data_IF_361030717622
#
_entry.id   IF_361030717622
#
_cell.length_a   1.000
_cell.length_b   1.000
_cell.length_c   1.000
_cell.angle_alpha   90.00
_cell.angle_beta   90.00
_cell.angle_gamma   90.00
#
_symmetry.space_group_name_H-M   'P 1'
#
loop_
_entity.id
_entity.type
_entity.pdbx_description
1 polymer ?
#
# COMPACT_ATOMS: atom_id res chain seq x y z
N UNK A 1 14.15 14.02 10.66
CA UNK A 1 12.74 13.63 10.55
C UNK A 1 11.68 14.37 11.41
N UNK A 2 10.69 15.17 10.54
CA UNK A 2 9.41 15.93 11.11
C UNK A 2 8.15 15.16 11.21
N UNK A 3 7.78 15.34 13.11
CA UNK A 3 6.56 15.14 13.01
C UNK A 3 5.47 16.27 12.39
N UNK A 4 4.82 14.99 11.39
CA UNK A 4 3.59 15.89 10.51
C UNK A 4 2.10 15.84 11.42
N UNK A 5 1.93 14.53 11.85
CA UNK A 5 0.94 14.17 12.97
C UNK A 5 1.00 13.53 13.20
N UNK A 6 0.25 13.13 14.95
CA UNK A 6 0.06 12.37 15.59
C UNK A 6 -0.88 11.89 16.54
N UNK A 7 -1.17 11.20 17.24
CA UNK A 7 -2.50 10.30 18.04
C UNK A 7 -3.33 9.90 17.05
N UNK A 8 -2.82 9.13 15.63
CA UNK A 8 -3.26 8.75 14.91
C UNK A 8 -3.24 7.27 15.01
N UNK A 9 -4.50 6.18 14.81
CA UNK A 9 -4.36 4.94 15.05
C UNK A 9 -4.12 4.31 14.23
N UNK A 10 -2.77 3.44 14.39
CA UNK A 10 -2.22 2.92 13.31
C UNK A 10 -2.61 3.49 11.70
N UNK A 11 -1.70 4.39 11.22
CA UNK A 11 -2.02 5.10 9.89
C UNK A 11 -1.41 4.12 8.53
N UNK A 12 -2.05 4.22 7.87
CA UNK A 12 -1.33 3.70 6.52
C UNK A 12 -1.98 4.68 5.48
N UNK A 13 -1.60 4.17 3.89
CA UNK A 13 -1.92 4.69 2.97
C UNK A 13 -1.79 6.18 2.68
N UNK A 14 -0.70 7.01 3.09
CA UNK A 14 -0.10 8.25 2.84
C UNK A 14 -0.78 8.81 1.26
N UNK A 15 -1.09 9.77 1.60
CA UNK A 15 -1.58 10.39 0.48
C UNK A 15 -0.95 12.29 0.40
N UNK A 16 -0.43 12.65 -0.63
CA UNK A 16 -0.18 14.34 -0.70
C UNK A 16 -1.24 14.66 -1.46
N UNK A 17 -2.06 15.23 -1.50
CA UNK A 17 -3.03 15.92 -2.37
C UNK A 17 -2.76 17.41 -3.29
N UNK A 18 -3.27 17.60 -4.20
CA UNK A 18 -2.64 18.49 -4.80
C UNK A 18 -2.64 20.01 -3.94
N UNK A 19 -3.32 19.98 -3.14
CA UNK A 19 -3.43 21.69 -2.36
C UNK A 19 -2.35 21.34 -1.49
N UNK A 20 -1.45 20.34 -1.24
CA UNK A 20 -0.44 19.91 -0.27
C UNK A 20 -1.01 19.29 0.79
N UNK A 21 -2.12 19.59 1.54
CA UNK A 21 -2.97 18.69 2.30
C UNK A 21 -2.28 17.01 2.39
N UNK A 22 -2.64 16.24 3.44
CA UNK A 22 -2.37 15.32 3.37
C UNK A 22 -3.87 14.31 3.73
N UNK A 23 -3.75 12.88 3.26
CA UNK A 23 -4.44 11.70 3.81
C UNK A 23 -4.28 10.49 4.24
N UNK A 24 -4.63 10.34 5.34
CA UNK A 24 -4.73 9.16 5.81
C UNK A 24 -5.37 8.19 6.26
N UNK A 25 -5.52 6.68 5.75
CA UNK A 25 -6.15 6.07 6.73
C UNK A 25 -5.63 5.44 7.87
N UNK A 26 -6.46 5.53 8.75
CA UNK A 26 -6.27 4.94 10.28
C UNK A 26 -7.21 3.37 10.51
N UNK A 27 -6.39 2.43 10.23
CA UNK A 27 -6.76 0.85 9.85
C UNK A 27 -7.58 0.53 11.41
N UNK A 28 -7.14 1.08 12.52
CA UNK A 28 -7.55 0.75 14.21
C UNK A 28 -8.63 2.27 14.28
N UNK A 29 -8.53 3.31 14.12
CA UNK A 29 -9.83 3.80 13.91
C UNK A 29 -11.22 3.92 13.04
N UNK A 30 -10.31 2.84 12.03
CA UNK A 30 -11.74 2.64 10.70
C UNK A 30 -11.64 3.88 10.21
N UNK A 31 -11.03 4.77 9.59
CA UNK A 31 -11.58 6.12 9.19
C UNK A 31 -10.35 6.81 8.04
N UNK A 32 -10.73 8.04 6.61
CA UNK A 32 -10.02 8.37 6.34
C UNK A 32 -10.00 9.67 6.89
N UNK A 33 -8.82 10.00 7.30
CA UNK A 33 -8.43 11.04 7.85
C UNK A 33 -7.71 12.35 7.18
N UNK A 34 -8.00 13.45 6.90
CA UNK A 34 -7.39 14.69 6.25
C UNK A 34 -6.69 15.34 7.57
N UNK A 35 -5.16 15.74 6.73
CA UNK A 35 -4.57 16.14 7.55
C UNK A 35 -4.27 17.79 6.88
N UNK A 36 -4.22 18.81 7.81
CA UNK A 36 -4.23 20.54 7.44
C UNK A 36 -2.31 20.68 7.36
N UNK A 37 -1.98 21.18 6.60
CA UNK A 37 -0.54 22.09 6.64
C UNK A 37 0.04 22.16 7.94
N UNK A 38 -1.30 22.61 8.51
CA UNK A 38 -0.98 22.85 10.22
C UNK A 38 -1.14 21.85 11.23
N UNK A 39 -1.38 20.37 10.42
CA UNK A 39 -1.64 19.51 11.47
C UNK A 39 -2.87 19.05 11.95
N UNK A 40 -4.18 20.25 11.27
CA UNK A 40 -5.22 19.68 12.46
C UNK A 40 -5.84 18.77 11.44
N UNK A 41 -6.44 17.66 12.17
CA UNK A 41 -6.96 16.57 11.58
C UNK A 41 -8.28 16.52 11.78
N UNK A 42 -8.91 16.04 10.68
CA UNK A 42 -9.95 16.01 10.05
C UNK A 42 -10.90 14.74 10.33
N UNK A 43 -11.86 13.75 10.21
CA UNK A 43 -12.08 12.72 9.29
C UNK A 43 -12.94 12.50 8.50
N UNK A 44 -12.82 12.79 6.91
CA UNK A 44 -13.34 12.70 5.79
C UNK A 44 -14.91 11.43 6.40
N UNK A 45 -14.48 10.23 6.05
CA UNK A 45 -15.13 9.27 5.96
C UNK A 45 -14.59 8.36 7.20
N UNK A 46 -16.20 7.25 7.67
CA UNK A 46 -15.96 5.99 8.22
C UNK A 46 -16.07 5.07 7.95
N UNK A 47 -14.98 4.43 7.18
CA UNK A 47 -14.71 3.30 6.19
C UNK A 47 -15.44 1.89 6.94
N UNK A 48 -15.20 1.58 8.32
CA UNK A 48 -15.53 0.66 9.03
C UNK A 48 -14.53 -0.45 8.77
N UNK A 49 -14.54 -2.00 8.86
CA UNK A 49 -13.26 -2.67 8.65
C UNK A 49 -11.96 -2.49 9.25
N UNK A 50 -11.03 -2.54 8.22
CA UNK A 50 -9.69 -1.88 8.13
C UNK A 50 -8.89 -1.31 6.75
N UNK A 51 -9.30 -0.07 6.47
CA UNK A 51 -8.74 0.34 5.41
C UNK A 51 -7.09 0.76 5.47
N UNK A 52 -6.56 0.02 4.52
CA UNK A 52 -4.68 0.15 4.18
C UNK A 52 -4.55 1.14 3.78
N UNK A 53 -4.18 0.50 2.26
CA UNK A 53 -3.47 1.09 0.99
C UNK A 53 -4.70 2.41 0.49
N UNK A 54 -4.09 3.52 0.14
CA UNK A 54 -4.86 4.47 -0.50
C UNK A 54 -4.53 5.23 -1.64
N UNK A 55 -5.33 5.61 -3.21
CA UNK A 55 -4.83 6.09 -3.86
C UNK A 55 -5.57 7.35 -4.17
N UNK A 56 -5.48 8.45 -4.79
CA UNK A 56 -6.20 9.24 -5.21
C UNK A 56 -6.26 9.22 -6.94
N UNK A 57 -7.33 8.96 -7.56
CA UNK A 57 -8.08 8.94 -8.76
C UNK A 57 -7.83 10.26 -9.46
N UNK A 58 -7.75 9.50 -10.82
CA UNK A 58 -8.34 10.96 -12.03
C UNK A 58 -9.29 12.03 -11.33
N UNK A 59 -10.31 11.35 -11.15
CA UNK A 59 -11.83 11.69 -10.33
C UNK A 59 -11.52 12.22 -9.56
N UNK A 60 -10.66 12.81 -8.64
CA UNK A 60 -10.66 13.46 -7.53
C UNK A 60 -11.40 12.85 -6.26
N UNK A 61 -11.41 11.78 -6.48
CA UNK A 61 -11.82 10.70 -5.31
C UNK A 61 -10.58 9.65 -4.74
N UNK A 62 -10.89 9.67 -3.31
CA UNK A 62 -9.84 8.38 -2.82
C UNK A 62 -10.56 6.99 -2.89
N UNK A 63 -9.26 6.07 -3.34
CA UNK A 63 -9.69 4.32 -3.68
C UNK A 63 -8.83 3.95 -2.52
N UNK A 64 -9.89 3.04 -1.64
CA UNK A 64 -9.24 2.73 -0.37
C UNK A 64 -9.33 1.15 -0.56
N UNK A 65 -7.86 0.39 0.06
CA UNK A 65 -7.99 -1.04 -0.43
C UNK A 65 -8.86 -1.21 1.23
N UNK A 66 -9.72 -2.10 1.80
CA UNK A 66 -9.82 -2.47 2.87
C UNK A 66 -10.06 -3.55 3.02
N UNK A 67 -9.23 -4.27 4.27
CA UNK A 67 -9.05 -5.52 4.61
C UNK A 67 -10.04 -6.23 4.98
N UNK A 68 -11.31 -5.63 5.62
CA UNK A 68 -12.20 -6.16 5.97
C UNK A 68 -12.01 -5.97 7.90
N UNK A 69 -10.75 -5.86 8.34
CA UNK A 69 -10.46 -5.34 9.47
C UNK A 69 -9.63 -6.80 10.55
N UNK A 70 -8.94 -5.89 11.29
CA UNK A 70 -7.91 -6.81 12.46
C UNK A 70 -8.31 -7.38 13.56
N UNK A 71 -8.17 -7.84 14.34
CA UNK A 71 -7.91 -7.36 15.95
C UNK A 71 -6.87 -6.99 16.29
N UNK A 72 -7.03 -5.88 17.82
CA UNK A 72 -6.36 -5.53 17.90
C UNK A 72 -5.79 -5.60 19.35
N UNK A 73 -4.63 -5.43 19.57
CA UNK A 73 -3.94 -5.34 20.97
C UNK A 73 -3.64 -3.99 21.12
N UNK A 74 -4.46 -3.52 22.02
CA UNK A 74 -4.20 -2.45 22.28
C UNK A 74 -3.21 -1.66 23.99
N UNK A 75 -2.38 -0.64 24.29
CA UNK A 75 -1.38 -0.30 25.05
C UNK A 75 -1.30 1.09 25.20
N UNK A 76 -2.07 1.82 26.28
CA UNK A 76 -1.54 3.25 25.65
C UNK A 76 -2.42 3.60 24.36
N UNK A 77 -1.14 4.63 23.86
CA UNK A 77 -1.77 4.73 22.43
C UNK A 77 -1.11 4.33 21.25
N UNK A 78 -0.26 3.02 21.86
CA UNK A 78 -0.14 1.78 20.69
C UNK A 78 -1.07 1.29 20.11
N UNK A 79 -1.02 0.86 19.07
CA UNK A 79 -2.18 -0.25 18.61
C UNK A 79 -1.45 -1.41 17.43
N UNK A 80 -1.45 -2.58 18.41
CA UNK A 80 -0.96 -3.80 17.28
C UNK A 80 -1.63 -4.88 17.02
N UNK A 81 -1.87 -5.28 15.67
CA UNK A 81 -2.26 -5.79 14.72
C UNK A 81 -2.35 -6.95 15.58
N UNK A 82 -3.41 -8.08 16.06
CA UNK A 82 -3.21 -9.33 16.61
C UNK A 82 -3.68 -10.92 16.04
N UNK A 83 -3.53 -10.24 14.70
CA UNK A 83 -2.79 -11.57 13.61
C UNK A 83 -4.27 -12.03 12.76
N UNK A 84 -5.33 -12.53 14.03
CA UNK A 84 -6.44 -12.99 13.93
C UNK A 84 -7.62 -12.45 12.92
N UNK A 85 -7.28 -12.86 12.11
CA UNK A 85 -8.81 -12.37 11.27
C UNK A 85 -9.91 -13.10 10.92
N UNK A 86 -10.15 -13.99 11.56
CA UNK A 86 -11.01 -15.30 11.68
C UNK A 86 -12.28 -15.21 11.46
N UNK A 87 -13.24 -14.13 11.94
CA UNK A 87 -14.39 -13.78 11.76
C UNK A 87 -14.95 -12.48 11.19
N UNK A 88 -14.11 -11.89 10.49
CA UNK A 88 -14.12 -10.63 9.66
C UNK A 88 -14.88 -10.86 8.96
N UNK A 89 -15.87 -9.49 8.32
CA UNK A 89 -15.81 -9.89 6.81
C UNK A 89 -14.92 -9.72 5.58
N UNK A 90 -15.55 -10.15 4.49
CA UNK A 90 -14.49 -9.85 3.78
C UNK A 90 -13.71 -8.73 3.15
N UNK A 91 -12.86 -8.30 2.70
CA UNK A 91 -12.08 -7.05 2.03
C UNK A 91 -12.93 -6.66 1.02
N UNK A 92 -12.66 -5.19 0.67
CA UNK A 92 -13.33 -4.78 -0.48
C UNK A 92 -12.49 -3.45 -1.11
N UNK A 93 -12.87 -3.13 -1.96
CA UNK A 93 -12.14 -1.65 -2.81
C UNK A 93 -13.34 -0.96 -2.37
N UNK A 94 -13.02 0.66 -1.85
CA UNK A 94 -14.18 1.20 -1.43
C UNK A 94 -13.24 2.76 -2.26
N UNK A 95 -14.56 3.62 -2.89
CA UNK A 95 -14.17 4.88 -2.88
C UNK A 95 -14.74 6.31 -1.95
N UNK A 96 -14.15 7.11 -1.89
CA UNK A 96 -14.46 8.11 -0.88
C UNK A 96 -14.88 9.44 -1.68
N UNK A 97 -15.52 10.37 -1.92
CA UNK A 97 -15.75 11.57 -2.24
C UNK A 97 -15.06 12.46 -0.91
N UNK A 98 -13.86 13.32 -1.49
CA UNK A 98 -13.05 13.85 -0.78
C UNK A 98 -14.10 15.57 -0.31
N UNK A 99 -15.11 15.54 -1.00
CA UNK A 99 -15.73 16.89 -0.79
C UNK A 99 -16.67 16.67 0.11
N UNK A 100 -17.89 15.36 -0.10
CA UNK A 100 -19.02 15.14 0.62
C UNK A 100 -18.32 14.17 1.97
N UNK A 101 -17.68 13.47 1.65
CA UNK A 101 -17.22 12.42 2.16
C UNK A 101 -17.93 11.23 2.03
N UNK A 102 -18.73 11.09 0.95
CA UNK A 102 -19.97 10.26 0.49
C UNK A 102 -18.66 8.69 -0.29
N UNK A 103 -19.17 7.38 0.96
CA UNK A 103 -18.20 6.23 0.31
C UNK A 103 -19.13 5.36 -0.09
N UNK A 104 -18.54 4.78 -1.03
CA UNK A 104 -19.02 3.67 -1.69
C UNK A 104 -18.37 2.33 -1.84
N UNK A 105 -18.93 1.17 -2.09
CA UNK A 105 -18.30 0.18 -1.95
C UNK A 105 -18.13 -0.57 -3.83
N UNK A 106 -17.38 0.21 -4.19
CA UNK A 106 -16.75 -0.22 -5.51
C UNK A 106 -17.05 -1.69 -6.22
N UNK A 107 -15.68 -2.82 -5.17
CA UNK A 107 -15.66 -3.75 -5.51
C UNK A 107 -15.74 -4.45 -4.31
N UNK A 108 -16.35 -5.81 -4.17
CA UNK A 108 -16.30 -6.64 -2.80
C UNK A 108 -15.53 -8.19 -3.79
N UNK A 109 -15.34 -8.56 -4.93
CA UNK A 109 -15.24 -9.70 -5.40
C UNK A 109 -13.95 -9.16 -6.44
N UNK A 110 -12.93 -10.55 -6.84
CA UNK A 110 -12.56 -10.16 -8.07
C UNK A 110 -12.51 -10.76 -9.40
N UNK A 111 -14.31 -11.17 -9.40
CA UNK A 111 -15.73 -11.23 -10.47
C UNK A 111 -15.94 -12.45 -10.41
N UNK A 112 -14.85 -13.23 -9.36
CA UNK A 112 -14.77 -14.74 -9.03
C UNK A 112 -15.29 -15.19 -7.58
N UNK A 113 -14.16 -14.57 -7.03
CA UNK A 113 -14.67 -14.54 -5.40
C UNK A 113 -14.25 -13.53 -4.40
N UNK A 114 -14.76 -13.59 -3.65
CA UNK A 114 -14.81 -12.67 -2.19
C UNK A 114 -13.22 -12.02 -2.08
N UNK A 115 -13.05 -11.03 -2.22
CA UNK A 115 -11.73 -10.32 -1.69
C UNK A 115 -11.22 -10.83 -0.21
N UNK A 116 -10.39 -10.98 -0.24
CA UNK A 116 -9.60 -11.23 1.57
C UNK A 116 -9.60 -10.32 2.24
N UNK A 117 -8.28 -9.45 1.93
CA UNK A 117 -7.48 -8.53 2.17
C UNK A 117 -7.09 -7.73 1.82
N UNK A 118 -7.95 -6.89 1.28
CA UNK A 118 -6.41 -5.41 -0.35
C UNK A 118 -6.02 -4.81 0.73
N UNK A 119 -4.56 -4.80 0.31
CA UNK A 119 -3.60 -4.47 0.92
C UNK A 119 -3.72 -2.66 0.12
N UNK A 120 -2.86 -2.39 -0.64
CA UNK A 120 -2.52 -1.83 -1.28
C UNK A 120 -2.42 -1.38 -2.81
N UNK A 121 -2.62 -0.07 -3.49
CA UNK A 121 -3.15 0.68 -4.51
C UNK A 121 -1.93 1.11 -5.19
N UNK A 122 -2.02 0.93 -6.20
CA UNK A 122 -1.38 2.19 -7.67
C UNK A 122 -2.33 2.76 -8.72
N UNK A 123 -2.54 3.22 -9.61
CA UNK A 123 -3.11 4.03 -10.49
C UNK A 123 -2.07 3.81 -11.45
N UNK A 124 -2.56 3.33 -12.45
CA UNK A 124 -2.16 3.32 -14.21
C UNK A 124 -2.12 4.53 -15.03
N UNK A 125 -1.41 4.29 -16.47
CA UNK A 125 -2.06 6.01 -16.71
C UNK A 125 -3.44 5.90 -17.77
N UNK A 126 -3.63 4.65 -17.62
CA UNK A 126 -5.15 4.07 -18.46
C UNK A 126 -6.41 4.52 -17.82
N UNK A 127 -6.11 4.73 -15.86
CA UNK A 127 -7.27 4.90 -15.38
C UNK A 127 -8.05 3.49 -14.70
N UNK A 128 -7.31 2.60 -14.92
CA UNK A 128 -7.47 1.57 -14.19
C UNK A 128 -6.40 1.29 -12.98
N UNK A 129 -6.18 0.79 -11.85
CA UNK A 129 -5.87 0.64 -10.84
C UNK A 129 -5.06 -1.20 -10.50
N UNK A 130 -4.15 -1.15 -10.01
CA UNK A 130 -3.57 -2.10 -9.50
C UNK A 130 -3.64 -2.31 -8.22
N UNK A 131 -4.02 -3.78 -7.65
CA UNK A 131 -3.87 -3.66 -6.09
C UNK A 131 -3.81 -4.92 -5.18
N UNK A 132 -2.84 -5.00 -4.43
CA UNK A 132 -2.84 -6.52 -3.57
C UNK A 132 -3.88 -6.98 -3.00
N UNK A 133 -4.62 -8.05 -2.84
CA UNK A 133 -5.37 -9.18 -1.89
C UNK A 133 -4.22 -9.88 -1.51
N UNK A 134 -3.78 -9.67 0.15
CA UNK A 134 -2.67 -10.44 0.89
C UNK A 134 -3.11 -11.59 1.34
N UNK A 135 -4.01 -11.67 1.48
CA UNK A 135 -4.86 -12.91 1.70
C UNK A 135 -4.82 -13.05 2.79
N UNK A 136 -5.20 -14.69 4.10
CA UNK A 136 -5.60 -14.28 5.37
C UNK A 136 -4.87 -15.34 5.85
N UNK A 137 -3.84 -14.82 7.17
CA UNK A 137 -3.12 -16.04 8.18
C UNK A 137 -4.11 -16.48 8.80
N UNK A 138 -3.94 -17.61 8.87
CA UNK A 138 -4.67 -18.36 10.47
C UNK A 138 -3.78 -18.92 11.47
N UNK A 139 -4.29 -19.80 12.28
CA UNK A 139 -3.00 -20.50 13.16
C UNK A 139 -2.12 -21.48 13.03
N UNK A 140 -2.77 -22.04 11.64
CA UNK A 140 -2.21 -23.71 10.94
C UNK A 140 -2.18 -23.46 8.99
N UNK A 141 -2.92 -22.09 8.82
CA UNK A 141 -3.02 -22.27 7.45
C UNK A 141 -3.03 -20.81 7.05
N UNK A 142 -2.87 -20.83 5.83
CA UNK A 142 -3.49 -19.27 4.67
C UNK A 142 -3.43 -19.29 4.23
N UNK A 143 -4.28 -18.14 3.53
CA UNK A 143 -5.02 -17.94 1.83
C UNK A 143 -3.76 -17.69 1.12
N UNK A 144 -3.81 -17.98 0.11
CA UNK A 144 -2.39 -17.48 -1.33
C UNK A 144 -3.30 -15.99 -0.77
N UNK A 145 -2.17 -14.82 -1.22
CA UNK A 145 -3.00 -13.67 -2.21
C UNK A 145 -2.43 -13.68 -3.54
N UNK A 146 -2.47 -12.56 -3.83
CA UNK A 146 -2.88 -12.32 -5.47
C UNK A 146 -2.53 -10.69 -5.71
N UNK A 147 -2.67 -10.39 -6.97
CA UNK A 147 -2.74 -9.03 -7.42
C UNK A 147 -3.64 -9.17 -8.19
N UNK A 148 -4.69 -7.84 -8.16
CA UNK A 148 -5.90 -7.64 -9.06
C UNK A 148 -5.53 -6.31 -9.79
N UNK A 149 -6.51 -6.61 -10.90
CA UNK A 149 -6.67 -4.86 -12.31
C UNK A 149 -7.76 -4.67 -11.71
N UNK A 150 -8.56 -3.51 -11.41
CA UNK A 150 -9.79 -3.10 -11.82
C UNK A 150 -9.49 -1.94 -12.41
N UNK A 151 -11.00 -1.40 -13.07
CA UNK A 151 -11.25 -0.25 -13.32
C UNK A 151 -11.87 0.67 -12.49
N UNK A 152 -11.38 1.91 -12.51
CA UNK A 152 -12.43 3.02 -11.71
C UNK A 152 -13.77 2.90 -11.61
N UNK A 153 -14.12 3.38 -12.84
CA UNK A 153 -15.40 3.20 -13.47
C UNK A 153 -16.32 2.37 -12.33
N UNK A 154 -15.82 1.40 -11.84
CA UNK A 154 -16.87 -0.05 -11.59
C UNK A 154 -16.95 -0.78 -12.23
N UNK A 155 -16.60 -1.03 -14.02
CA UNK A 155 -16.58 -1.49 -14.81
C UNK A 155 -16.21 -3.66 -14.97
N UNK A 156 -14.94 -3.44 -14.42
CA UNK A 156 -14.13 -4.71 -14.67
C UNK A 156 -13.04 -4.30 -13.15
N UNK A 157 -13.18 -6.01 -13.10
CA UNK A 157 -12.11 -6.13 -12.30
C UNK A 157 -11.90 -7.75 -12.36
N UNK A 158 -10.48 -8.09 -12.42
CA UNK A 158 -9.66 -9.83 -12.69
C UNK A 158 -8.48 -9.99 -11.53
N UNK A 159 -8.68 -10.83 -11.31
CA UNK A 159 -7.38 -11.37 -10.54
C UNK A 159 -6.04 -11.93 -11.75
N UNK A 160 -5.05 -11.18 -11.69
CA UNK A 160 -3.98 -11.17 -12.69
C UNK A 160 -2.87 -12.15 -12.26
N UNK A 161 -2.31 -11.86 -10.57
CA UNK A 161 -1.01 -12.80 -10.10
C UNK A 161 -1.81 -13.76 -9.39
N UNK A 162 -1.75 -14.82 -9.38
CA UNK A 162 -1.50 -15.87 -8.74
C UNK A 162 -1.28 -17.02 -8.68
N UNK A 163 -0.35 -17.78 -7.28
CA UNK A 163 -0.37 -17.32 -5.86
C UNK A 163 0.83 -17.00 -5.76
N UNK A 164 0.46 -15.46 -4.99
CA UNK A 164 1.26 -15.14 -4.29
C UNK A 164 1.93 -15.30 -2.58
N UNK A 165 2.76 -14.88 -1.85
CA UNK A 165 2.23 -15.03 -0.42
C UNK A 165 2.35 -13.73 0.35
N UNK A 166 1.48 -13.50 0.81
CA UNK A 166 1.25 -12.11 1.89
C UNK A 166 1.79 -10.79 0.74
N UNK A 167 1.22 -10.79 -0.57
CA UNK A 167 1.69 -9.69 -1.60
C UNK A 167 0.99 -8.08 -0.64
N UNK A 168 2.09 -7.33 -0.49
CA UNK A 168 1.35 -6.29 0.12
C UNK A 168 1.71 -4.88 -0.39
N UNK A 169 2.91 -4.09 -0.37
CA UNK A 169 3.07 -2.88 -1.20
C UNK A 169 3.12 -3.38 -3.09
N UNK A 170 2.63 -2.53 -3.43
CA UNK A 170 3.12 -2.27 -4.94
C UNK A 170 3.23 -1.13 -5.40
N UNK A 171 4.07 -0.99 -6.85
CA UNK A 171 4.05 -0.30 -7.85
C UNK A 171 4.39 -0.21 -8.93
N UNK A 172 4.18 1.02 -9.89
CA UNK A 172 4.99 0.86 -10.93
C UNK A 172 6.18 1.55 -11.76
N UNK A 173 6.88 0.79 -12.70
CA UNK A 173 8.34 1.54 -12.88
C UNK A 173 7.41 3.19 -13.78
N UNK A 174 8.50 3.91 -13.75
CA UNK A 174 8.31 5.26 -14.06
C UNK A 174 7.76 5.29 -15.53
N UNK A 175 8.04 4.56 -16.48
CA UNK A 175 7.74 4.03 -17.82
C UNK A 175 5.95 3.40 -18.00
N UNK A 176 5.52 2.36 -16.95
CA UNK A 176 4.67 1.90 -16.33
C UNK A 176 4.61 0.45 -17.13
N UNK A 177 6.14 0.25 -17.52
CA UNK A 177 5.74 -0.94 -18.12
C UNK A 177 6.79 -2.40 -16.96
N UNK A 178 6.72 -2.15 -15.91
CA UNK A 178 7.46 -2.97 -14.91
C UNK A 178 6.50 -2.69 -13.57
N UNK A 179 5.67 -3.66 -13.10
CA UNK A 179 4.90 -4.34 -11.60
C UNK A 179 5.69 -4.65 -10.12
N UNK A 180 5.55 -4.05 -9.66
CA UNK A 180 6.86 -4.56 -8.65
C UNK A 180 5.68 -4.78 -7.39
N UNK A 181 5.96 -5.78 -6.59
CA UNK A 181 5.57 -6.22 -5.67
C UNK A 181 5.93 -6.73 -4.40
N UNK A 182 6.24 -6.34 -3.30
CA UNK A 182 6.57 -6.31 -1.76
C UNK A 182 5.37 -7.50 -1.55
N UNK A 183 6.21 -8.84 -0.93
CA UNK A 183 5.91 -9.76 0.23
C UNK A 183 6.33 -10.29 1.63
N UNK A 184 5.21 -9.56 2.25
CA UNK A 184 5.86 -9.79 3.58
C UNK A 184 6.35 -10.59 4.35
N UNK A 185 5.56 -11.79 3.89
CA UNK A 185 6.09 -13.12 4.52
C UNK A 185 7.29 -13.76 4.57
N UNK A 186 7.74 -13.52 2.95
CA UNK A 186 9.11 -13.99 2.39
C UNK A 186 10.24 -12.91 2.04
N UNK A 187 10.16 -12.26 2.39
CA UNK A 187 10.86 -10.87 2.28
C UNK A 187 11.22 -10.35 0.61
N UNK A 188 10.54 -10.83 0.10
CA UNK A 188 11.02 -10.40 -1.17
C UNK A 188 10.53 -9.26 -1.66
N UNK A 189 10.94 -8.61 -2.97
CA UNK A 189 10.72 -7.74 -4.13
C UNK A 189 10.57 -8.50 -5.26
N UNK A 190 9.76 -8.54 -5.92
CA UNK A 190 9.10 -9.58 -7.06
C UNK A 190 8.66 -8.13 -8.15
N UNK A 191 9.25 -8.76 -9.50
CA UNK A 191 8.76 -7.51 -10.53
C UNK A 191 8.02 -8.77 -12.07
N UNK A 192 7.41 -7.86 -12.33
CA UNK A 192 6.46 -8.55 -13.80
C UNK A 192 5.98 -7.40 -14.79
N UNK A 193 6.82 -7.91 -16.06
CA UNK A 193 6.42 -6.98 -17.45
C UNK A 193 4.68 -6.61 -17.70
N UNK A 194 4.66 -5.72 -17.33
CA UNK A 194 3.29 -5.13 -18.07
C UNK A 194 3.23 -5.13 -19.76
N UNK A 195 2.32 -5.85 -19.95
CA UNK A 195 2.42 -5.53 -21.89
C UNK A 195 1.14 -4.88 -21.97
N UNK A 196 -0.02 -4.67 -21.01
CA UNK A 196 -1.08 -3.48 -21.38
C UNK A 196 -1.69 -3.34 -19.97
N UNK A 197 -2.52 -2.35 -19.97
CA UNK A 197 -3.43 -2.12 -19.10
C UNK A 197 -4.28 -3.42 -18.11
N UNK A 198 -3.61 -3.98 -17.20
CA UNK A 198 -4.06 -5.10 -16.30
C UNK A 198 -3.78 -6.34 -17.21
N UNK A 199 -2.58 -6.38 -18.35
CA UNK A 199 -1.81 -7.76 -18.37
C UNK A 199 -0.50 -7.92 -17.89
N UNK A 200 -0.05 -8.89 -17.72
CA UNK A 200 1.46 -9.13 -17.74
C UNK A 200 2.21 -10.15 -18.60
N UNK A 201 3.21 -9.89 -19.02
CA UNK A 201 3.55 -10.71 -20.09
C UNK A 201 3.73 -12.13 -19.37
N UNK A 202 3.45 -12.90 -20.30
CA UNK A 202 3.57 -14.54 -19.48
C UNK A 202 4.20 -15.32 -20.12
N UNK A 203 5.52 -15.67 -19.32
CA UNK A 203 6.50 -16.70 -20.04
C UNK A 203 5.39 -18.78 -20.35
N UNK A 204 6.14 -19.39 -21.14
CA UNK A 204 5.48 -20.42 -20.91
C UNK A 204 6.30 -21.31 -19.77
N UNK A 205 6.84 -20.85 -18.43
CA UNK A 205 6.87 -21.69 -17.19
C UNK A 205 6.03 -22.06 -16.55
N UNK A 206 6.13 -23.41 -16.24
CA UNK A 206 4.93 -24.12 -15.42
C UNK A 206 5.29 -23.94 -13.80
N UNK A 207 6.80 -23.10 -13.42
CA UNK A 207 6.70 -23.34 -11.76
C UNK A 207 5.83 -22.10 -11.28
N UNK A 208 5.98 -21.66 -9.95
CA UNK A 208 5.34 -20.61 -9.59
C UNK A 208 5.98 -19.39 -9.49
N UNK A 209 5.61 -18.46 -9.86
CA UNK A 209 5.99 -17.32 -9.90
C UNK A 209 6.49 -17.32 -11.14
N UNK A 210 6.08 -18.17 -12.05
CA UNK A 210 6.71 -18.07 -13.77
C UNK A 210 7.06 -17.14 -14.78
N UNK A 211 6.51 -16.27 -14.00
CA UNK A 211 6.33 -15.10 -15.09
C UNK A 211 6.96 -13.59 -14.31
N UNK A 212 7.19 -13.97 -13.05
CA UNK A 212 7.70 -12.93 -12.23
C UNK A 212 9.50 -13.33 -12.16
N UNK A 213 9.99 -11.81 -11.70
CA UNK A 213 11.60 -11.78 -11.14
C UNK A 213 11.71 -11.45 -10.03
N UNK A 214 12.32 -12.14 -9.43
CA UNK A 214 13.05 -11.63 -7.76
C UNK A 214 13.94 -10.47 -8.28
N UNK A 215 13.61 -9.30 -8.14
CA UNK A 215 14.33 -8.23 -7.58
C UNK A 215 15.26 -7.98 -6.61
N UNK A 216 14.64 -8.28 -5.39
CA UNK A 216 15.36 -7.91 -4.24
C UNK A 216 15.28 -8.88 -3.27
N UNK A 217 15.72 -9.42 -2.38
CA UNK A 217 15.70 -10.13 -1.16
C UNK A 217 17.06 -10.05 0.05
N UNK A 218 16.29 -9.42 0.53
CA UNK A 218 17.46 -9.24 2.03
C UNK A 218 18.35 -10.23 2.43
N UNK A 219 19.39 -10.00 3.13
CA UNK A 219 20.27 -11.21 3.17
C UNK A 219 20.06 -11.66 4.94
N UNK A 220 19.52 -10.42 5.41
CA UNK A 220 19.20 -10.69 7.00
C UNK A 220 17.73 -10.60 6.97
N UNK A 221 16.79 -10.94 8.28
CA UNK A 221 15.56 -10.93 8.80
C UNK A 221 15.04 -9.75 8.64
N UNK A 222 14.12 -9.13 7.78
CA UNK A 222 13.50 -8.24 7.45
C UNK A 222 11.88 -8.54 7.25
N UNK A 223 10.70 -7.88 7.08
CA UNK A 223 9.41 -7.63 6.71
C UNK A 223 8.67 -6.75 5.55
N UNK A 224 8.72 -6.76 4.56
CA UNK A 224 8.18 -5.95 3.59
C UNK A 224 6.95 -5.59 3.57
N UNK A 225 6.62 -4.37 4.05
CA UNK A 225 5.25 -3.37 4.04
C UNK A 225 4.87 -2.76 2.56
N UNK A 226 3.68 -1.76 2.42
CA UNK A 226 3.75 -1.03 1.38
C UNK A 226 5.16 -0.63 1.19
N UNK A 227 4.79 0.23 -0.26
CA UNK A 227 6.20 1.22 -1.36
C UNK A 227 5.73 1.42 -2.08
N UNK A 228 6.65 2.83 -2.24
CA UNK A 228 6.94 4.08 -3.69
C UNK A 228 7.63 3.65 -4.02
N UNK A 229 7.85 3.88 -5.54
CA UNK A 229 8.85 4.09 -6.34
C UNK A 229 9.11 5.64 -6.74
N UNK A 230 10.65 5.70 -6.58
CA UNK A 230 11.17 6.93 -6.74
C UNK A 230 11.08 7.63 -8.40
N UNK A 231 11.37 8.68 -9.05
CA UNK A 231 11.11 9.28 -10.49
C UNK A 231 12.45 8.23 -11.36
N UNK A 232 13.56 8.03 -10.51
CA UNK A 232 14.53 7.44 -10.99
C UNK A 232 14.98 5.81 -11.25
N UNK A 233 13.60 5.37 -10.54
CA UNK A 233 12.96 4.45 -10.95
C UNK A 233 13.33 2.91 -9.07
N UNK A 234 13.96 3.06 -8.35
CA UNK A 234 14.17 2.74 -7.28
C UNK A 234 12.83 2.79 -6.17
N UNK A 235 12.98 1.58 -5.52
CA UNK A 235 11.87 0.69 -4.91
C UNK A 235 12.35 1.46 -3.36
N UNK A 236 11.47 1.90 -2.57
CA UNK A 236 11.51 2.31 -1.37
C UNK A 236 10.03 1.78 -0.43
N UNK A 237 10.81 0.63 0.36
CA UNK A 237 9.82 -0.10 0.57
C UNK A 237 9.53 -0.53 2.40
N UNK A 238 8.30 -0.10 2.88
CA UNK A 238 8.07 -0.03 4.29
C UNK A 238 9.01 -0.94 5.19
N UNK A 239 9.61 -1.19 5.99
CA UNK A 239 10.16 -2.05 6.68
C UNK A 239 9.98 -2.71 8.18
N UNK A 240 8.80 -3.61 8.34
CA UNK A 240 8.63 -4.09 9.59
C UNK A 240 10.25 -5.03 10.10
N UNK A 241 9.91 -4.65 11.52
CA UNK A 241 11.18 -4.79 12.88
C UNK A 241 11.57 -3.96 13.03
N UNK A 242 12.40 -3.80 11.71
CA UNK A 242 13.94 -2.74 12.01
C UNK A 242 13.69 -1.40 12.05
N UNK A 243 12.18 -1.42 11.50
CA UNK A 243 11.79 0.12 11.79
C UNK A 243 12.54 1.26 10.86
N UNK A 244 12.03 1.19 9.38
CA UNK A 244 12.83 1.97 8.43
C UNK A 244 12.63 1.54 6.91
N UNK A 245 12.87 2.69 6.00
CA UNK A 245 12.49 2.73 4.24
C UNK A 245 13.73 1.74 4.40
N UNK A 246 14.06 0.61 3.06
CA UNK A 246 14.84 -0.33 2.59
C UNK A 246 14.55 -0.03 0.90
N UNK A 247 15.73 1.34 0.43
CA UNK A 247 15.80 0.99 -0.49
C UNK A 247 16.33 0.69 -1.56
N UNK A 248 15.92 -0.20 -2.63
CA UNK A 248 16.64 -1.29 -3.43
C UNK A 248 16.37 -0.61 -5.15
N UNK A 249 17.59 -1.09 -5.70
CA UNK A 249 17.21 -0.57 -7.32
C UNK A 249 16.40 -1.55 -8.02
N UNK A 250 16.03 -1.10 -9.30
CA UNK A 250 15.45 -2.22 -9.76
C UNK A 250 16.36 -3.73 -10.43
N UNK A 251 17.71 -3.38 -10.10
CA UNK A 251 18.51 -4.63 -10.58
C UNK A 251 19.23 -5.68 -9.50
N UNK A 252 18.48 -5.06 -8.34
CA UNK A 252 18.41 -5.67 -6.98
C UNK A 252 19.30 -5.55 -5.85
N UNK A 253 20.03 -4.28 -6.35
CA UNK A 253 21.12 -3.84 -4.96
C UNK A 253 20.34 -3.06 -4.24
N UNK A 254 20.74 -3.01 -2.93
CA UNK A 254 20.34 -2.53 -2.04
C UNK A 254 21.27 -1.00 -1.97
N UNK A 255 20.53 0.04 -1.79
CA UNK A 255 21.12 1.08 -2.19
C UNK A 255 21.35 1.65 -0.89
N UNK A 256 19.98 1.68 -0.19
CA UNK A 256 20.22 2.32 1.67
C UNK A 256 18.94 1.73 2.11
N UNK A 257 19.30 1.83 3.69
CA UNK A 257 18.72 1.96 4.71
C UNK A 257 18.20 3.15 5.54
N UNK A 258 16.77 3.67 5.27
CA UNK A 258 16.71 4.60 6.09
C UNK A 258 16.00 4.27 7.27
N UNK A 259 16.80 4.43 8.43
CA UNK A 259 16.08 3.95 9.85
C UNK A 259 14.94 5.03 10.58
N UNK A 260 13.71 4.63 10.76
CA UNK A 260 12.76 5.06 11.65
C UNK A 260 12.49 5.16 12.66
N UNK A 261 12.65 5.51 14.01
CA UNK A 261 12.41 5.33 15.46
C UNK A 261 10.83 4.42 15.42
N UNK A 262 10.82 3.61 14.45
CA UNK A 262 9.39 3.18 14.77
C UNK A 262 9.29 1.47 14.02
N UNK A 263 9.16 0.51 15.21
CA UNK A 263 9.04 -0.88 14.28
C UNK A 263 8.34 -1.60 13.16
N UNK A 264 7.16 -0.36 13.53
CA UNK A 264 6.10 -0.43 12.32
C UNK A 264 6.01 0.27 11.53
N UNK A 265 7.11 0.44 10.52
CA UNK A 265 7.35 1.65 9.30
C UNK A 265 6.58 0.80 8.34
N UNK A 266 5.34 1.38 7.88
CA UNK A 266 4.52 0.69 7.25
C UNK A 266 4.44 0.95 5.35
N UNK A 267 4.45 2.27 5.26
CA UNK A 267 4.19 2.77 4.33
C UNK A 267 5.08 4.04 4.00
N UNK A 268 5.26 4.91 2.73
CA UNK A 268 6.05 6.23 2.32
C UNK A 268 4.80 6.43 1.17
N UNK A 269 5.33 7.64 0.95
CA UNK A 269 4.74 8.39 -0.28
C UNK A 269 5.09 9.97 -0.37
N UNK A 270 5.71 10.37 -1.88
CA UNK A 270 5.85 11.22 -1.98
C UNK A 270 5.11 12.48 -2.32
N UNK A 271 6.13 13.45 -1.94
CA UNK A 271 4.79 14.86 -2.39
C UNK A 271 5.94 15.96 -2.46
N UNK A 272 5.55 17.61 -2.44
CA UNK A 272 6.34 18.52 -2.38
C UNK A 272 6.47 19.20 -3.89
N UNK A 273 7.10 20.37 -4.22
CA UNK A 273 6.86 20.86 -5.47
C UNK A 273 7.58 19.99 -6.18
N UNK A 274 9.12 19.32 -5.52
CA UNK A 274 9.87 18.58 -6.24
C UNK A 274 9.68 17.47 -6.41
N UNK A 275 8.75 16.71 -5.40
CA UNK A 275 8.43 15.46 -5.05
C UNK A 275 9.83 14.67 -4.15
N UNK A 276 10.57 15.70 -3.66
CA UNK A 276 11.36 14.95 -2.52
C UNK A 276 10.80 15.55 -0.98
N UNK A 277 9.50 15.56 -0.88
CA UNK A 277 9.15 15.36 0.49
C UNK A 277 8.77 13.80 0.99
N UNK A 278 9.51 12.87 1.54
CA UNK A 278 8.85 11.85 1.83
C UNK A 278 8.02 11.46 3.37
N UNK A 279 6.93 11.06 2.89
CA UNK A 279 5.75 10.88 4.25
C UNK A 279 5.72 9.65 4.33
N UNK A 280 6.57 9.01 5.82
CA UNK A 280 6.45 7.88 6.74
C UNK A 280 4.84 7.55 7.71
N UNK A 281 4.30 6.53 7.50
CA UNK A 281 4.14 6.24 8.24
C UNK A 281 4.44 5.32 9.38
N UNK A 282 4.56 5.83 10.81
CA UNK A 282 5.46 5.04 11.73
C UNK A 282 4.12 5.04 12.90
N UNK A 283 3.54 3.60 12.48
CA UNK A 283 2.50 2.51 12.78
C UNK A 283 1.91 2.84 14.13
N UNK A 284 2.72 2.02 14.69
CA UNK A 284 2.94 1.72 15.80
C UNK A 284 2.66 2.89 17.17
N UNK A 285 3.75 4.02 16.85
CA UNK A 285 3.54 5.03 17.77
C UNK A 285 2.42 5.69 16.40
N UNK A 286 1.84 5.88 16.35
CA UNK A 286 0.58 7.08 15.75
C UNK A 286 0.98 7.78 14.96
N UNK A 287 2.14 8.07 14.28
CA UNK A 287 2.55 9.45 13.55
C UNK A 287 2.74 9.61 12.45
N UNK A 288 2.68 10.35 12.17
CA UNK A 288 2.66 10.35 10.09
C UNK A 288 4.54 11.55 10.47
N UNK A 289 5.40 11.30 9.39
CA UNK A 289 6.54 11.68 9.89
C UNK A 289 6.94 12.37 8.40
N UNK A 290 7.60 13.20 8.04
CA UNK A 290 8.06 13.72 6.66
C UNK A 290 9.49 14.15 6.95
N UNK A 291 10.10 13.65 5.99
CA UNK A 291 11.43 13.03 5.65
C UNK A 291 12.04 14.27 4.46
N UNK A 292 13.62 14.70 4.06
CA UNK A 292 13.60 15.46 2.79
C UNK A 292 14.11 14.13 2.58
N UNK A 293 13.81 13.52 1.20
CA UNK A 293 14.33 12.37 0.45
C UNK A 293 15.55 12.80 -0.37
N UNK A 294 16.71 12.26 -1.04
CA UNK A 294 17.57 12.71 -1.40
C UNK A 294 17.21 13.01 -2.62
N UNK A 295 16.45 12.17 -3.18
CA UNK A 295 16.10 12.36 -4.75
C UNK A 295 14.05 12.18 -4.42
N UNK A 296 13.81 12.45 -6.36
CA UNK A 296 12.89 12.90 -6.25
C UNK A 296 11.96 11.80 -5.82
N UNK A 297 11.11 11.41 -6.18
CA UNK A 297 9.51 10.57 -5.88
C UNK A 297 8.88 10.68 -7.48
N UNK A 298 8.25 9.21 -7.61
CA UNK A 298 7.75 9.04 -9.32
C UNK A 298 6.23 9.92 -8.94
N UNK A 299 5.98 11.27 -9.27
CA UNK A 299 4.64 11.29 -9.76
C UNK A 299 3.70 10.12 -10.14
N UNK A 300 2.80 10.19 -9.39
CA UNK A 300 1.48 9.28 -9.89
C UNK A 300 0.38 9.61 -10.78
N UNK A 301 0.08 8.44 -11.24
CA UNK A 301 -1.36 8.56 -12.36
C UNK A 301 -2.71 9.14 -11.90
N UNK A 302 -2.85 9.91 -10.67
CA UNK A 302 -3.81 10.53 -10.77
C UNK A 302 -4.94 11.36 -11.65
#
# INVERSE_FOLDING_TARGET
MEVVAEDLWFPEGPLVLPDGNLVVVEMRRQTLTHIRKDGVKTVIAKTGGGPNGAALGRDSQIYICNNGGLNWRTSGNKHLPDGNLSAKPNGRIERVSLDSGLLEVLYDTDGVRKLRAPNDIVFDAFGGFWFTDFGRSRERDRDYGSVCYAMADGSKIREVLFPLIEPNGLGLSPDGETLYVSETGTAKVWAWDVSSPGEIVRSRSHLPYKDGRLVFSPPNLRSFDSMAVEAGGNICIGTLGLGGITVCTPQGLELEFLSVPDPLTTNICFGGGNMDDAYITASLSGRLLRYKWPRSGLTLNN
#
